data_IF_270506099302
#
_entry.id   IF_270506099302
#
_cell.length_a   1.000
_cell.length_b   1.000
_cell.length_c   1.000
_cell.angle_alpha   90.00
_cell.angle_beta   90.00
_cell.angle_gamma   90.00
#
_symmetry.space_group_name_H-M   'P 1'
#
loop_
_entity.id
_entity.type
_entity.pdbx_description
1 polymer ?
#
# COMPACT_ATOMS: atom_id res chain seq x y z
N UNK A 1 11.70 -3.19 -15.90
CA UNK A 1 11.46 -4.45 -15.39
C UNK A 1 12.54 -4.07 -14.10
N UNK A 2 11.94 -4.51 -12.79
CA UNK A 2 12.38 -3.84 -11.61
C UNK A 2 12.98 -5.55 -11.14
N UNK A 3 13.87 -5.08 -10.62
CA UNK A 3 14.50 -6.59 -9.91
C UNK A 3 13.44 -7.24 -8.58
N UNK A 4 13.50 -8.69 -8.45
CA UNK A 4 12.46 -9.23 -7.47
C UNK A 4 13.17 -9.14 -6.32
N UNK A 5 14.16 -8.78 -6.40
CA UNK A 5 14.76 -8.41 -4.61
C UNK A 5 14.24 -7.38 -3.58
N UNK A 6 14.24 -6.45 -4.16
CA UNK A 6 14.53 -5.08 -3.63
C UNK A 6 12.77 -4.60 -2.96
N UNK A 7 11.94 -4.94 -3.20
CA UNK A 7 10.58 -4.70 -2.88
C UNK A 7 10.89 -4.93 -1.18
N UNK A 8 10.31 -4.59 -0.29
CA UNK A 8 9.57 -5.52 1.28
C UNK A 8 8.55 -6.87 0.71
N UNK A 9 9.38 -8.19 0.56
CA UNK A 9 8.53 -8.96 -0.10
C UNK A 9 7.36 -8.98 0.13
N UNK A 10 6.77 -8.04 1.54
CA UNK A 10 5.24 -7.79 1.18
C UNK A 10 4.59 -7.52 0.50
N UNK A 11 5.18 -6.76 -0.92
CA UNK A 11 4.78 -6.04 -2.09
C UNK A 11 5.28 -6.61 -3.63
N UNK A 12 5.81 -8.21 -3.26
CA UNK A 12 6.14 -8.53 -4.30
C UNK A 12 4.80 -9.08 -5.18
N UNK A 13 4.49 -8.33 -6.40
CA UNK A 13 3.83 -8.87 -7.48
C UNK A 13 4.44 -10.30 -7.74
N UNK A 14 3.96 -11.36 -7.66
CA UNK A 14 4.32 -12.70 -8.44
C UNK A 14 3.92 -12.34 -10.11
N UNK A 15 5.37 -11.74 -10.10
CA UNK A 15 5.13 -12.24 -12.07
C UNK A 15 5.48 -13.83 -12.42
N UNK A 16 4.40 -14.81 -12.38
CA UNK A 16 4.57 -16.13 -12.75
C UNK A 16 3.44 -16.27 -13.66
N UNK A 17 3.38 -15.71 -14.86
CA UNK A 17 2.27 -16.04 -16.33
C UNK A 17 3.47 -15.63 -17.09
N UNK A 18 4.54 -16.53 -17.08
CA UNK A 18 4.74 -17.45 -18.58
C UNK A 18 5.54 -18.92 -18.56
N UNK A 19 4.39 -19.62 -18.89
CA UNK A 19 5.10 -20.92 -20.04
C UNK A 19 4.92 -22.03 -18.97
N UNK A 20 3.59 -22.72 -19.02
CA UNK A 20 3.75 -23.97 -19.16
C UNK A 20 2.77 -24.28 -20.63
N UNK A 21 3.47 -24.35 -21.93
CA UNK A 21 3.25 -25.46 -23.01
C UNK A 21 3.10 -26.90 -22.20
N UNK A 22 2.11 -27.14 -22.41
CA UNK A 22 1.80 -28.86 -22.27
C UNK A 22 0.86 -29.24 -23.66
N UNK A 23 1.24 -30.03 -24.64
CA UNK A 23 0.78 -30.58 -25.66
C UNK A 23 -0.16 -31.54 -25.33
N UNK A 24 -1.25 -31.58 -25.82
CA UNK A 24 -2.20 -33.11 -25.70
C UNK A 24 -3.14 -32.43 -27.12
N UNK A 25 -2.39 -33.82 -27.77
CA UNK A 25 -3.23 -34.84 -28.90
C UNK A 25 -4.48 -34.28 -29.92
N UNK A 26 -3.51 -34.62 -31.35
CA UNK A 26 -4.23 -35.08 -32.40
C UNK A 26 -4.67 -36.15 -31.90
N UNK A 27 -6.02 -36.12 -32.60
CA UNK A 27 -7.01 -37.32 -33.17
C UNK A 27 -8.16 -36.82 -33.08
N UNK A 28 -8.99 -36.08 -33.82
CA UNK A 28 -10.30 -36.34 -34.48
C UNK A 28 -10.75 -36.00 -35.62
N UNK A 29 -10.75 -36.26 -36.67
CA UNK A 29 -11.05 -36.32 -38.34
C UNK A 29 -12.68 -35.45 -37.86
N UNK A 30 -12.67 -34.68 -39.31
CA UNK A 30 -13.61 -34.68 -40.00
C UNK A 30 -13.69 -33.24 -40.60
N UNK A 31 -13.31 -33.73 -42.20
CA UNK A 31 -13.47 -32.24 -42.88
C UNK A 31 -15.01 -32.33 -43.20
N UNK A 32 -15.42 -30.66 -43.45
CA UNK A 32 -15.75 -30.39 -44.92
C UNK A 32 -15.48 -29.32 -45.28
N UNK A 33 -15.44 -29.41 -46.68
CA UNK A 33 -15.28 -28.57 -47.67
C UNK A 33 -16.17 -26.89 -47.76
N UNK A 34 -15.49 -25.81 -47.31
CA UNK A 34 -16.09 -24.75 -47.20
C UNK A 34 -14.59 -23.69 -47.97
N UNK A 35 -15.00 -23.49 -49.49
CA UNK A 35 -14.28 -22.30 -49.88
C UNK A 35 -14.52 -21.23 -48.97
N UNK A 36 -12.99 -20.40 -48.83
CA UNK A 36 -13.05 -19.02 -48.42
C UNK A 36 -12.01 -18.40 -49.12
N UNK A 37 -11.55 -17.60 -49.51
CA UNK A 37 -10.41 -16.96 -50.01
C UNK A 37 -9.55 -16.74 -48.82
N UNK A 38 -8.35 -16.67 -48.65
CA UNK A 38 -7.81 -16.46 -47.50
C UNK A 38 -6.80 -15.18 -48.18
N UNK A 39 -7.32 -13.96 -48.05
CA UNK A 39 -6.42 -12.70 -48.40
C UNK A 39 -5.12 -12.46 -47.16
N UNK A 40 -4.50 -12.75 -47.78
CA UNK A 40 -3.34 -12.75 -47.65
C UNK A 40 -2.76 -11.37 -47.18
N UNK A 41 -2.91 -11.06 -45.94
CA UNK A 41 -2.64 -9.66 -45.57
C UNK A 41 -1.17 -9.50 -45.89
N UNK A 42 -0.43 -8.74 -46.27
CA UNK A 42 0.62 -8.88 -46.37
C UNK A 42 1.31 -8.66 -44.86
N UNK A 43 2.44 -9.43 -44.28
CA UNK A 43 3.60 -9.03 -43.28
C UNK A 43 3.82 -7.49 -43.10
N UNK A 44 3.68 -6.81 -44.20
CA UNK A 44 3.77 -5.20 -44.00
C UNK A 44 2.64 -4.52 -43.52
N UNK A 45 1.18 -5.32 -43.71
CA UNK A 45 0.24 -4.20 -42.93
C UNK A 45 -0.16 -4.29 -42.01
N UNK A 46 0.53 -5.93 -41.32
CA UNK A 46 0.83 -5.71 -39.63
C UNK A 46 1.56 -5.19 -39.24
N UNK A 47 3.25 -4.98 -40.37
CA UNK A 47 3.87 -3.53 -39.56
C UNK A 47 3.50 -2.72 -39.43
N UNK A 48 2.62 -2.09 -40.58
CA UNK A 48 2.00 -0.45 -40.83
C UNK A 48 1.35 -0.19 -40.01
N UNK A 49 0.35 -1.18 -39.46
CA UNK A 49 -0.60 -0.89 -38.10
C UNK A 49 0.08 -1.29 -36.91
N UNK A 50 1.25 -1.81 -36.64
CA UNK A 50 2.00 -1.31 -35.83
C UNK A 50 2.41 -0.23 -35.13
N UNK A 51 2.71 -0.09 -36.11
CA UNK A 51 3.78 1.15 -35.97
C UNK A 51 2.54 2.52 -36.02
N UNK A 52 1.50 2.26 -36.52
CA UNK A 52 0.42 3.79 -36.33
C UNK A 52 -0.40 3.27 -35.13
N UNK A 53 -0.74 1.90 -34.36
CA UNK A 53 -1.04 1.80 -32.99
C UNK A 53 -0.03 2.52 -32.14
N UNK A 54 1.35 2.10 -32.58
CA UNK A 54 2.78 2.84 -31.20
C UNK A 54 2.72 4.32 -31.56
N UNK A 55 2.61 5.23 -32.46
CA UNK A 55 2.19 6.17 -32.77
C UNK A 55 1.13 6.87 -32.26
N UNK A 56 -0.20 6.20 -32.44
CA UNK A 56 -1.18 6.62 -31.83
C UNK A 56 -1.21 6.80 -30.38
N UNK A 57 -0.57 5.55 -29.61
CA UNK A 57 -0.37 5.36 -28.15
C UNK A 57 0.37 6.20 -27.84
N UNK A 58 1.55 6.95 -28.33
CA UNK A 58 2.86 8.13 -28.35
C UNK A 58 1.66 9.11 -28.21
N UNK A 59 0.97 9.24 -29.20
CA UNK A 59 0.24 10.79 -29.12
C UNK A 59 -0.89 10.73 -28.29
N UNK A 60 -1.58 9.84 -27.60
CA UNK A 60 -2.36 9.93 -26.81
C UNK A 60 -1.50 9.80 -25.33
N UNK A 61 -0.30 9.58 -25.50
CA UNK A 61 0.27 9.74 -23.77
C UNK A 61 0.41 10.86 -24.08
N UNK A 62 1.23 11.66 -24.76
CA UNK A 62 1.54 12.97 -24.79
C UNK A 62 0.28 13.92 -24.66
N UNK A 63 -0.76 13.93 -25.10
CA UNK A 63 -2.10 14.39 -24.89
C UNK A 63 -2.37 14.66 -23.35
N UNK A 64 -2.44 12.98 -22.74
CA UNK A 64 -2.90 12.70 -21.72
C UNK A 64 -1.69 13.50 -20.67
N UNK A 65 -0.07 13.82 -20.83
CA UNK A 65 1.20 14.17 -20.43
C UNK A 65 0.50 15.45 -20.14
N UNK A 66 -0.31 16.71 -21.33
CA UNK A 66 -0.26 17.83 -21.30
C UNK A 66 -1.25 17.93 -20.71
N UNK A 67 -2.32 17.16 -20.19
CA UNK A 67 -3.67 17.21 -19.71
C UNK A 67 -3.09 17.30 -17.80
N UNK A 68 -2.84 16.26 -17.86
CA UNK A 68 -1.71 16.27 -16.35
C UNK A 68 -0.36 17.32 -15.81
N UNK A 69 0.20 17.74 -16.94
CA UNK A 69 1.16 18.82 -16.47
C UNK A 69 -0.03 20.46 -16.53
N UNK A 70 -1.31 20.60 -17.45
CA UNK A 70 -1.82 21.54 -17.11
C UNK A 70 -2.60 22.16 -15.63
N UNK A 71 -2.78 20.29 -15.03
CA UNK A 71 -3.70 20.35 -13.89
C UNK A 71 -2.16 20.33 -12.70
N UNK A 72 -1.48 19.89 -13.15
CA UNK A 72 -0.28 19.70 -12.04
C UNK A 72 0.19 21.29 -11.28
N UNK A 73 -0.10 21.66 -10.61
CA UNK A 73 -0.06 22.97 -9.76
C UNK A 73 1.52 22.51 -10.14
N UNK A 74 2.44 24.12 -10.24
CA UNK A 74 3.61 24.19 -10.39
C UNK A 74 4.37 24.06 -9.29
N UNK A 75 4.42 24.23 -7.74
CA UNK A 75 4.89 24.21 -6.66
C UNK A 75 3.67 24.00 -5.44
N UNK A 76 3.58 22.87 -5.10
CA UNK A 76 2.81 22.10 -3.83
C UNK A 76 3.14 23.09 -2.73
N UNK A 77 3.98 23.16 -2.85
CA UNK A 77 4.14 24.24 -1.58
C UNK A 77 3.76 25.32 -1.65
N UNK A 78 3.09 25.95 -2.69
CA UNK A 78 3.02 27.33 -2.44
C UNK A 78 1.13 27.52 -2.58
N UNK A 79 1.08 28.60 -3.46
CA UNK A 79 -0.43 28.73 -3.22
C UNK A 79 -1.01 28.53 -4.63
N UNK A 80 -1.61 27.12 -5.02
CA UNK A 80 -1.87 26.96 -6.91
C UNK A 80 -2.79 28.33 -7.33
N UNK A 81 -2.70 29.67 -7.36
CA UNK A 81 -3.45 30.93 -7.18
C UNK A 81 -4.47 30.31 -8.28
N UNK A 82 -4.19 29.55 -9.81
CA UNK A 82 -5.48 29.09 -10.65
C UNK A 82 -5.79 28.29 -10.92
N UNK A 83 -5.65 27.42 -10.17
CA UNK A 83 -6.18 25.88 -10.06
C UNK A 83 -7.23 25.75 -9.18
N UNK A 84 -8.62 25.28 -8.99
CA UNK A 84 -9.30 24.85 -7.83
C UNK A 84 -8.71 23.90 -6.85
N UNK A 85 -8.63 23.53 -5.49
CA UNK A 85 -7.75 23.12 -4.63
C UNK A 85 -8.42 21.31 -4.95
N UNK A 86 -9.51 21.29 -5.12
CA UNK A 86 -10.12 19.78 -5.34
C UNK A 86 -9.62 19.55 -6.83
N UNK A 87 -8.38 20.12 -7.51
CA UNK A 87 -7.97 19.68 -8.73
C UNK A 87 -5.88 19.60 -8.55
N UNK A 88 -6.07 20.07 -7.56
CA UNK A 88 -4.77 20.26 -7.15
C UNK A 88 -4.86 18.85 -6.10
N UNK A 89 -5.27 17.76 -5.96
CA UNK A 89 -5.45 16.80 -4.38
C UNK A 89 -5.55 16.03 -5.59
N UNK A 90 -4.27 14.59 -4.63
CA UNK A 90 -4.23 13.54 -4.81
C UNK A 90 -5.31 12.70 -4.83
N UNK A 91 -6.07 12.08 -6.02
CA UNK A 91 -7.62 11.57 -6.17
C UNK A 91 -6.99 10.49 -5.31
N UNK A 92 -8.41 9.99 -4.20
CA UNK A 92 -8.60 8.77 -3.64
C UNK A 92 -8.63 7.83 -4.39
N UNK A 93 -8.58 6.56 -3.70
CA UNK A 93 -8.98 5.36 -4.12
C UNK A 93 -8.42 4.88 -5.29
N UNK A 94 -7.05 5.20 -5.83
CA UNK A 94 -6.69 4.17 -7.00
C UNK A 94 -5.76 3.46 -5.94
N UNK A 95 -6.17 2.18 -7.02
CA UNK A 95 -6.24 0.83 -6.37
C UNK A 95 -4.46 0.47 -6.78
N UNK A 96 -3.30 1.13 -5.63
CA UNK A 96 -2.64 1.09 -5.67
C UNK A 96 -1.86 -0.36 -5.40
N UNK A 97 -2.02 -0.80 -4.53
CA UNK A 97 -1.73 -2.24 -3.75
C UNK A 97 -2.73 -3.19 -2.82
N UNK A 98 -2.70 -4.20 -2.70
CA UNK A 98 -3.33 -4.88 -2.13
C UNK A 98 -2.63 -6.12 -1.25
N UNK A 99 -2.76 -5.92 -0.13
CA UNK A 99 -2.01 -7.13 0.88
C UNK A 99 -2.67 -7.23 1.63
N UNK A 100 -2.61 -8.67 2.34
CA UNK A 100 -3.14 -9.22 3.61
C UNK A 100 -2.94 -10.29 4.60
N UNK A 101 -3.22 -10.42 5.90
CA UNK A 101 -2.60 -11.10 6.65
C UNK A 101 -3.87 -11.79 6.90
N UNK A 102 -4.30 -12.90 6.43
CA UNK A 102 -5.50 -13.86 7.39
C UNK A 102 -5.53 -14.71 8.50
N UNK A 103 -6.42 -15.03 9.32
CA UNK A 103 -6.23 -15.73 10.46
C UNK A 103 -7.32 -16.56 10.22
N UNK A 104 -7.69 -17.64 9.36
CA UNK A 104 -8.52 -18.62 9.18
C UNK A 104 -9.64 -19.30 10.05
N UNK A 105 -8.93 -19.58 11.12
CA UNK A 105 -9.31 -20.64 12.13
C UNK A 105 -10.35 -19.22 12.90
N UNK A 106 -10.63 -18.02 12.82
CA UNK A 106 -11.24 -16.89 13.37
C UNK A 106 -11.62 -15.99 12.23
N UNK A 107 -11.87 -16.43 10.85
CA UNK A 107 -12.13 -15.57 9.79
C UNK A 107 -11.96 -13.95 10.25
N UNK A 108 -10.53 -13.53 10.11
CA UNK A 108 -9.90 -12.47 10.51
C UNK A 108 -9.30 -11.74 9.35
N UNK A 109 -9.10 -10.92 8.81
CA UNK A 109 -8.56 -10.42 7.50
C UNK A 109 -7.93 -8.69 8.66
N UNK A 110 -6.83 -8.66 7.76
CA UNK A 110 -5.87 -7.69 8.38
C UNK A 110 -5.29 -7.16 7.09
N UNK A 111 -6.13 -5.86 6.40
CA UNK A 111 -5.09 -5.37 5.55
C UNK A 111 -3.79 -4.60 6.24
N UNK A 112 -3.00 -4.63 5.19
CA UNK A 112 -1.87 -4.50 5.70
C UNK A 112 -1.28 -3.10 5.06
N UNK A 113 -0.86 -1.70 5.54
CA UNK A 113 -0.50 -0.49 4.93
C UNK A 113 1.10 -0.45 5.81
N UNK A 114 1.86 0.30 4.67
CA UNK A 114 3.05 0.88 5.48
C UNK A 114 2.87 1.64 6.38
N UNK A 115 3.61 1.57 7.51
CA UNK A 115 4.13 2.46 8.62
C UNK A 115 2.59 2.79 9.64
N UNK A 116 2.01 1.41 9.50
CA UNK A 116 0.69 1.34 10.61
C UNK A 116 0.59 -0.46 11.32
N UNK A 117 1.36 -0.26 11.96
CA UNK A 117 1.44 -1.64 12.68
C UNK A 117 1.27 -2.53 11.75
N UNK A 118 2.11 -2.77 10.32
CA UNK A 118 2.15 -4.07 9.56
C UNK A 118 2.44 -5.60 10.52
N UNK A 119 4.06 -5.17 10.25
CA UNK A 119 5.03 -6.39 10.75
C UNK A 119 4.47 -6.68 12.41
N UNK A 120 4.22 -5.90 12.80
CA UNK A 120 3.59 -6.70 14.52
C UNK A 120 1.98 -6.77 14.48
N UNK A 121 1.14 -6.48 13.57
CA UNK A 121 -0.09 -7.29 12.72
C UNK A 121 -0.18 -8.17 12.41
N UNK A 122 0.81 -8.40 11.06
CA UNK A 122 1.07 -9.37 10.64
C UNK A 122 1.88 -10.34 11.80
N UNK A 123 2.47 -10.31 12.58
CA UNK A 123 3.06 -11.20 13.82
C UNK A 123 1.30 -11.35 15.07
N UNK A 124 1.08 -10.52 15.01
CA UNK A 124 -0.27 -10.58 15.63
C UNK A 124 -1.13 -11.59 15.17
N UNK A 125 -1.46 -11.45 13.67
CA UNK A 125 -2.34 -12.44 13.44
C UNK A 125 -1.72 -14.03 13.07
N UNK A 126 -0.35 -13.99 12.91
CA UNK A 126 -0.04 -15.54 12.41
C UNK A 126 0.10 -16.08 13.93
N UNK A 127 0.10 -15.41 15.46
CA UNK A 127 0.12 -16.24 16.64
C UNK A 127 -1.44 -16.25 16.49
N UNK A 128 -2.39 -15.64 16.52
CA UNK A 128 -3.53 -15.83 16.25
C UNK A 128 -3.48 -17.29 15.84
N UNK A 129 -3.36 -17.44 14.28
CA UNK A 129 -3.33 -18.64 13.72
C UNK A 129 -2.38 -20.17 14.15
N UNK A 130 -1.52 -20.15 15.04
CA UNK A 130 -0.98 -21.28 15.40
C UNK A 130 -0.28 -20.65 16.81
N UNK A 131 -0.44 -20.42 17.99
CA UNK A 131 0.31 -19.98 18.71
C UNK A 131 1.41 -20.46 19.27
N UNK A 132 0.91 -22.03 19.80
CA UNK A 132 2.06 -23.14 19.99
C UNK A 132 3.22 -23.06 18.65
N UNK A 133 2.64 -23.44 18.22
CA UNK A 133 4.45 -23.24 17.16
C UNK A 133 4.89 -21.64 16.63
N UNK A 134 4.06 -20.48 17.38
CA UNK A 134 4.62 -19.31 17.31
C UNK A 134 5.43 -19.17 18.47
N UNK A 135 5.11 -19.62 19.14
CA UNK A 135 5.93 -19.88 20.74
C UNK A 135 7.12 -20.97 20.88
N UNK A 136 6.95 -22.11 20.29
CA UNK A 136 7.79 -22.83 20.15
C UNK A 136 9.17 -22.46 18.84
N UNK A 137 8.98 -21.52 17.94
CA UNK A 137 9.96 -20.88 17.32
C UNK A 137 10.51 -19.84 17.75
N UNK A 138 10.38 -19.64 19.69
CA UNK A 138 10.47 -18.59 19.63
C UNK A 138 10.67 -16.97 19.89
N UNK A 139 9.71 -16.80 18.84
CA UNK A 139 9.12 -15.50 18.63
C UNK A 139 8.15 -15.01 19.17
N UNK A 140 8.47 -13.64 19.28
CA UNK A 140 7.38 -12.30 19.80
C UNK A 140 6.72 -11.51 18.96
N UNK A 141 5.66 -11.30 19.10
CA UNK A 141 5.36 -10.40 18.67
C UNK A 141 5.68 -8.67 18.17
N UNK A 142 6.25 -8.69 19.68
CA UNK A 142 6.68 -7.01 19.90
C UNK A 142 8.11 -6.88 19.34
N UNK A 143 8.90 -8.38 18.77
CA UNK A 143 10.34 -8.57 18.24
C UNK A 143 10.45 -8.76 17.09
N UNK A 144 9.32 -8.60 16.03
CA UNK A 144 9.00 -9.65 15.24
C UNK A 144 9.80 -8.43 14.04
N UNK A 145 10.70 -9.36 13.06
CA UNK A 145 11.41 -8.58 12.47
C UNK A 145 10.87 -9.10 10.86
N UNK A 146 10.92 -8.16 9.98
CA UNK A 146 10.35 -8.36 8.22
C UNK A 146 11.13 -9.70 8.08
N UNK A 147 12.21 -9.83 7.99
CA UNK A 147 13.19 -10.92 7.69
C UNK A 147 12.61 -12.29 7.49
N UNK A 148 12.11 -12.15 8.62
CA UNK A 148 11.49 -13.97 9.40
C UNK A 148 9.96 -14.47 9.02
N UNK A 149 9.58 -14.51 7.81
CA UNK A 149 7.99 -15.15 7.69
C UNK A 149 7.29 -16.36 8.73
N UNK A 150 6.77 -16.44 9.31
CA UNK A 150 5.69 -17.15 9.94
C UNK A 150 4.58 -17.83 9.11
N UNK A 151 3.96 -16.86 8.66
CA UNK A 151 2.82 -17.08 8.04
C UNK A 151 2.35 -16.97 6.80
N UNK A 152 3.60 -17.54 5.97
CA UNK A 152 3.41 -17.22 4.24
C UNK A 152 2.09 -17.67 3.76
N UNK A 153 1.61 -18.70 3.93
CA UNK A 153 0.23 -19.67 3.70
C UNK A 153 -1.03 -18.78 3.84
N UNK A 154 -0.74 -17.65 4.91
CA UNK A 154 -2.06 -16.75 5.04
C UNK A 154 -1.55 -15.17 4.54
N UNK A 155 -0.99 -15.27 3.59
CA UNK A 155 -0.64 -13.73 2.57
C UNK A 155 -1.58 -14.13 1.48
N UNK A 156 -2.11 -12.86 1.64
CA UNK A 156 -3.36 -12.80 0.09
C UNK A 156 -3.20 -11.54 -0.32
N UNK A 157 -3.18 -11.28 -1.72
CA UNK A 157 -2.59 -10.18 -2.50
C UNK A 157 -3.39 -9.31 -3.48
N UNK A 158 -5.05 -10.10 -2.72
CA UNK A 158 -6.12 -9.01 -3.29
C UNK A 158 -7.51 -9.57 -1.96
N UNK A 159 -8.24 -8.55 -1.94
CA UNK A 159 -9.51 -8.82 -1.11
C UNK A 159 -10.52 -9.76 -1.68
N UNK A 160 -10.54 -10.00 -3.46
CA UNK A 160 -11.25 -10.82 -3.20
C UNK A 160 -10.20 -12.64 -3.03
N UNK A 161 -9.11 -12.61 -2.88
CA UNK A 161 -8.46 -13.98 -2.25
C UNK A 161 -9.29 -14.04 -1.21
N UNK A 162 -8.85 -13.14 -0.20
CA UNK A 162 -9.18 -13.02 1.12
C UNK A 162 -11.03 -13.60 1.36
N UNK A 163 -11.75 -12.70 0.15
CA UNK A 163 -13.10 -13.38 0.62
C UNK A 163 -13.48 -15.09 -0.30
N UNK A 164 -12.51 -15.46 -1.07
CA UNK A 164 -12.81 -16.88 -1.11
C UNK A 164 -12.15 -17.83 -0.29
N UNK A 165 -11.16 -17.45 0.28
CA UNK A 165 -10.85 -18.10 0.94
C UNK A 165 -11.55 -18.51 2.43
N UNK A 166 -11.81 -17.35 2.77
CA UNK A 166 -12.72 -17.04 3.83
C UNK A 166 -14.08 -17.30 4.04
N UNK A 167 -14.56 -17.74 2.97
CA UNK A 167 -16.19 -17.70 2.39
C UNK A 167 -17.16 -16.50 2.79
N UNK A 168 -16.77 -15.53 3.02
CA UNK A 168 -17.24 -14.25 3.05
C UNK A 168 -17.71 -14.05 4.20
N UNK A 169 -17.80 -15.13 5.40
CA UNK A 169 -17.48 -14.66 6.84
C UNK A 169 -16.07 -14.98 7.90
N UNK A 170 -15.82 -12.98 7.47
CA UNK A 170 -14.68 -12.60 7.78
C UNK A 170 -15.15 -11.07 8.50
N UNK A 171 -14.21 -11.04 9.79
CA UNK A 171 -13.98 -9.37 9.85
C UNK A 171 -12.61 -8.89 9.24
N UNK A 172 -12.53 -8.14 8.53
CA UNK A 172 -11.59 -6.92 7.59
C UNK A 172 -11.31 -5.94 8.31
N UNK A 173 -9.95 -5.67 8.80
CA UNK A 173 -9.60 -4.47 9.76
C UNK A 173 -8.91 -3.72 8.72
N UNK A 174 -8.58 -2.64 9.40
CA UNK A 174 -7.70 -1.95 8.49
C UNK A 174 -7.27 -0.79 9.34
N UNK A 175 -6.24 -0.98 9.83
CA UNK A 175 -5.06 -0.33 10.45
C UNK A 175 -4.81 1.40 10.38
N UNK A 176 -5.21 1.99 10.90
CA UNK A 176 -4.68 3.53 9.84
C UNK A 176 -4.30 4.50 10.74
N UNK A 177 -3.76 5.37 10.24
CA UNK A 177 -2.44 6.47 11.09
C UNK A 177 -2.83 7.71 11.01
N UNK A 178 -2.74 8.72 11.63
CA UNK A 178 -2.85 10.46 11.33
C UNK A 178 -2.14 10.25 9.91
N UNK A 179 -2.27 10.80 8.80
CA UNK A 179 -1.33 11.47 8.53
C UNK A 179 -0.03 12.17 7.89
N UNK A 180 -0.22 12.68 8.74
CA UNK A 180 1.25 13.64 9.19
C UNK A 180 1.93 12.84 10.14
N UNK A 181 1.76 12.04 11.13
CA UNK A 181 2.56 11.15 11.64
C UNK A 181 2.98 10.17 10.76
N UNK A 182 1.84 9.60 10.00
CA UNK A 182 2.56 8.22 9.16
C UNK A 182 3.53 9.03 8.49
N UNK A 183 3.46 10.32 7.27
CA UNK A 183 4.35 10.76 6.86
C UNK A 183 6.14 11.18 7.76
N UNK A 184 5.57 11.64 8.97
CA UNK A 184 6.90 12.16 9.35
C UNK A 184 7.58 10.44 9.94
N UNK A 185 6.77 9.39 10.25
CA UNK A 185 7.29 8.34 10.21
C UNK A 185 8.25 7.78 9.08
N UNK A 186 7.39 7.66 8.12
CA UNK A 186 8.32 7.06 7.02
C UNK A 186 9.23 8.20 6.28
N UNK A 187 9.15 9.29 6.16
CA UNK A 187 10.26 10.22 6.13
C UNK A 187 11.86 10.41 7.02
N UNK A 188 11.47 10.38 8.37
CA UNK A 188 12.52 9.94 9.03
C UNK A 188 13.11 8.66 9.21
N UNK A 189 12.37 7.40 8.66
CA UNK A 189 12.79 6.23 8.52
C UNK A 189 14.27 6.13 7.20
N UNK A 190 13.06 6.49 6.06
CA UNK A 190 13.49 6.45 4.47
C UNK A 190 14.30 7.51 3.64
N UNK A 191 14.07 8.54 4.83
CA UNK A 191 15.00 9.96 4.07
C UNK A 191 16.64 10.38 4.88
N UNK A 192 15.88 9.80 6.33
CA UNK A 192 17.20 10.64 7.47
C UNK A 192 17.61 9.03 8.07
N UNK A 193 17.08 8.15 8.20
CA UNK A 193 17.93 7.23 9.07
C UNK A 193 18.62 6.09 8.14
N UNK A 194 17.72 5.61 6.72
CA UNK A 194 18.42 4.81 5.64
C UNK A 194 19.11 6.02 4.40
N UNK A 195 20.02 5.89 4.33
CA UNK A 195 21.07 7.00 4.18
C UNK A 195 21.86 6.00 2.39
N UNK A 196 21.19 4.76 2.49
CA UNK A 196 22.02 3.99 1.59
C UNK A 196 21.56 4.03 0.10
N UNK A 197 19.79 4.11 0.19
CA UNK A 197 19.24 4.40 -0.86
C UNK A 197 18.77 5.78 -1.23
N UNK A 198 18.78 6.03 -2.91
CA UNK A 198 17.88 7.53 -2.85
C UNK A 198 16.46 7.51 -2.85
N UNK A 199 15.73 6.92 -1.77
CA UNK A 199 14.65 7.25 -1.84
C UNK A 199 13.93 8.19 -1.62
N UNK A 200 14.58 9.21 -1.88
CA UNK A 200 14.35 10.23 -1.48
C UNK A 200 14.68 11.51 -2.77
N UNK A 201 14.38 10.96 -3.93
CA UNK A 201 14.61 11.53 -5.05
C UNK A 201 16.05 12.76 -5.33
N UNK A 202 17.03 12.34 -4.53
CA UNK A 202 17.92 12.99 -4.26
C UNK A 202 17.78 14.62 -3.97
N UNK A 203 16.61 14.33 -2.72
CA UNK A 203 16.51 15.60 -1.73
C UNK A 203 17.08 15.10 -0.69
N UNK A 204 17.65 14.31 0.07
CA UNK A 204 18.57 13.99 0.99
C UNK A 204 17.45 13.88 2.24
N UNK A 205 18.13 14.77 3.18
CA UNK A 205 16.81 15.57 4.26
C UNK A 205 16.14 16.27 3.97
N UNK A 206 16.32 17.14 2.94
CA UNK A 206 15.06 18.44 2.65
C UNK A 206 13.29 17.83 2.35
N UNK A 207 12.81 17.59 3.43
CA UNK A 207 11.24 18.07 3.32
C UNK A 207 10.61 18.72 1.86
N UNK A 208 11.04 19.72 1.94
CA UNK A 208 10.44 20.60 1.00
C UNK A 208 10.87 20.00 -0.20
N UNK A 209 11.90 20.39 -0.58
CA UNK A 209 12.26 19.36 -1.84
C UNK A 209 11.80 17.82 -1.98
N UNK A 210 11.23 17.29 -1.02
CA UNK A 210 11.10 15.55 -1.43
C UNK A 210 9.33 15.98 -1.49
N UNK A 211 8.58 16.91 -1.14
CA UNK A 211 7.09 16.82 -1.03
C UNK A 211 7.06 17.02 -2.47
N UNK A 212 7.61 18.20 -2.95
CA UNK A 212 7.38 18.63 -4.80
C UNK A 212 7.25 17.89 -4.94
N UNK A 213 9.03 16.35 -5.24
CA UNK A 213 8.62 15.86 -6.31
C UNK A 213 7.48 14.62 -5.85
N UNK A 214 7.29 13.90 -4.72
CA UNK A 214 6.83 12.92 -4.27
C UNK A 214 5.15 13.48 -4.64
N UNK A 215 4.62 14.94 -4.61
CA UNK A 215 3.29 15.25 -5.14
C UNK A 215 3.18 14.66 -6.55
N UNK A 216 4.04 15.55 -7.25
CA UNK A 216 3.98 15.33 -8.67
C UNK A 216 4.13 13.80 -8.83
N UNK A 217 5.03 13.32 -8.03
CA UNK A 217 4.89 11.64 -8.48
C UNK A 217 3.54 11.05 -8.85
N UNK A 218 2.73 10.90 -7.58
CA UNK A 218 1.87 10.61 -7.46
C UNK A 218 0.45 10.93 -8.09
N UNK A 219 0.97 12.85 -8.20
CA UNK A 219 0.12 12.91 -9.42
C UNK A 219 -0.48 12.35 -10.47
N UNK A 220 1.00 12.06 -11.00
CA UNK A 220 1.02 11.30 -12.64
C UNK A 220 1.11 9.37 -12.48
N UNK A 221 1.08 9.35 -11.22
CA UNK A 221 0.87 7.90 -10.69
C UNK A 221 -0.72 7.67 -11.29
N UNK A 222 -1.36 8.46 -10.74
CA UNK A 222 -2.94 8.21 -10.55
C UNK A 222 -3.59 8.45 -11.86
N UNK A 223 -2.65 8.84 -13.16
CA UNK A 223 -3.11 9.36 -14.28
C UNK A 223 -2.50 7.96 -15.05
N UNK A 224 -1.08 7.88 -15.19
CA UNK A 224 -0.60 7.45 -16.29
C UNK A 224 0.05 5.94 -16.08
N UNK A 225 -0.62 5.02 -14.80
CA UNK A 225 0.00 3.83 -14.61
C UNK A 225 1.73 3.42 -14.85
N UNK A 226 2.45 4.18 -13.94
CA UNK A 226 4.23 4.15 -14.13
C UNK A 226 4.76 2.83 -13.07
N UNK A 227 5.51 2.96 -13.59
CA UNK A 227 6.30 2.10 -12.84
C UNK A 227 6.67 2.18 -10.97
N UNK A 228 6.06 1.78 -10.45
CA UNK A 228 6.20 1.43 -8.53
C UNK A 228 7.81 1.78 -8.24
N UNK A 229 8.10 2.53 -7.13
CA UNK A 229 9.25 2.82 -6.57
C UNK A 229 8.95 2.44 -5.52
N UNK A 230 9.78 2.15 -4.34
CA UNK A 230 10.10 1.46 -3.08
C UNK A 230 9.29 2.92 -2.11
N UNK A 231 9.72 4.05 -1.94
CA UNK A 231 9.21 5.25 -2.06
C UNK A 231 7.75 5.42 -1.89
N UNK A 232 7.27 4.69 -2.93
CA UNK A 232 5.53 5.18 -3.55
C UNK A 232 4.99 4.68 -2.27
N UNK A 233 5.31 3.56 -1.88
CA UNK A 233 4.95 2.33 -0.89
C UNK A 233 4.91 3.33 0.55
N UNK A 234 5.81 3.70 0.55
CA UNK A 234 5.60 4.68 1.97
C UNK A 234 4.76 5.62 2.48
N UNK A 235 5.09 6.62 1.08
CA UNK A 235 4.52 8.01 1.21
C UNK A 235 2.91 7.55 0.44
N UNK A 236 2.95 6.90 -0.24
CA UNK A 236 1.04 6.97 -1.05
C UNK A 236 0.14 7.42 -0.01
N UNK A 237 -0.93 7.46 -0.34
CA UNK A 237 -2.01 7.57 0.22
C UNK A 237 -2.33 6.20 0.92
N UNK A 238 -3.18 6.29 2.06
CA UNK A 238 -3.51 5.15 2.86
C UNK A 238 -4.95 4.66 2.01
N UNK A 239 -5.77 5.46 1.50
CA UNK A 239 -6.92 5.12 0.84
C UNK A 239 -6.93 4.41 -0.65
N UNK A 240 -5.13 4.14 -1.07
CA UNK A 240 -4.51 3.51 -1.80
C UNK A 240 -4.93 2.09 -1.61
N UNK A 241 -4.84 1.77 -0.86
CA UNK A 241 -4.49 0.16 -0.23
C UNK A 241 -5.48 -0.52 0.03
N UNK A 242 -5.53 -2.10 -0.65
CA UNK A 242 -6.57 -3.16 -0.12
C UNK A 242 -7.67 -2.84 -0.56
N UNK A 243 -7.65 -2.00 -1.98
CA UNK A 243 -9.36 -2.09 -2.43
C UNK A 243 -10.38 -0.93 -1.68
N UNK A 244 -9.84 -0.01 -1.04
CA UNK A 244 -10.40 0.80 -0.02
C UNK A 244 -11.72 1.03 -0.30
N UNK A 245 -11.84 1.30 -1.57
CA UNK A 245 -12.89 1.96 -2.38
C UNK A 245 -14.00 1.23 -1.85
N UNK A 246 -13.81 -0.38 -1.95
CA UNK A 246 -15.30 -1.46 -1.89
C UNK A 246 -14.87 -1.96 -0.49
N UNK A 247 -13.75 -1.92 0.02
CA UNK A 247 -14.01 -2.41 1.38
C UNK A 247 -14.37 -1.61 2.30
N UNK A 248 -14.16 -0.16 2.99
CA UNK A 248 -13.79 0.61 3.74
C UNK A 248 -15.20 0.45 4.56
N UNK A 249 -16.33 0.75 4.13
CA UNK A 249 -17.57 0.14 4.89
C UNK A 249 -17.70 -0.83 5.06
N UNK A 250 -17.26 -1.95 5.10
CA UNK A 250 -17.67 -3.44 5.54
C UNK A 250 -16.40 -3.86 6.48
N UNK A 251 -15.73 -3.00 6.54
CA UNK A 251 -13.80 -3.14 8.02
C UNK A 251 -14.27 -2.47 8.99
N UNK A 252 -13.79 -2.82 10.11
CA UNK A 252 -13.56 -2.71 11.29
C UNK A 252 -11.81 -1.79 11.29
N UNK A 253 -12.33 -0.65 11.45
CA UNK A 253 -10.70 0.63 11.27
C UNK A 253 -10.60 0.57 13.07
N UNK A 254 -9.32 0.73 12.91
CA UNK A 254 -8.77 1.04 13.60
C UNK A 254 -7.84 2.08 14.00
N UNK A 255 -7.39 2.49 14.94
CA UNK A 255 -6.61 4.23 14.39
C UNK A 255 -5.44 3.68 15.92
N UNK A 256 -4.39 4.28 14.03
CA UNK A 256 -3.11 3.39 15.34
C UNK A 256 -2.80 5.07 16.13
N UNK A 257 -1.99 4.66 17.21
CA UNK A 257 -1.51 5.48 18.30
C UNK A 257 -0.43 4.63 19.13
N UNK A 258 0.93 5.66 19.36
CA UNK A 258 2.16 4.79 19.99
C UNK A 258 2.46 5.46 21.53
N UNK A 259 1.00 6.42 21.44
CA UNK A 259 1.02 7.04 22.77
C UNK A 259 -0.32 7.12 23.95
N UNK A 260 0.39 6.91 25.23
CA UNK A 260 -1.05 7.44 26.09
C UNK A 260 -2.04 6.39 25.53
N UNK A 261 -2.92 7.05 25.80
CA UNK A 261 -5.21 7.00 26.14
C UNK A 261 -4.71 6.45 24.53
N UNK A 262 -4.38 6.55 23.98
CA UNK A 262 -4.80 6.40 22.38
C UNK A 262 -4.25 5.30 21.87
N UNK A 263 -3.20 4.70 22.38
CA UNK A 263 -2.45 3.16 21.76
C UNK A 263 -3.30 2.31 22.90
N UNK A 264 -3.51 2.94 23.83
CA UNK A 264 -4.72 1.63 24.74
C UNK A 264 -5.59 1.29 24.27
N UNK A 265 -6.69 2.38 23.29
CA UNK A 265 -7.46 2.14 22.53
C UNK A 265 -7.51 1.68 21.18
N UNK A 266 -6.07 1.59 20.57
CA UNK A 266 -5.86 0.74 19.60
C UNK A 266 -5.92 -0.76 19.71
N UNK A 267 -5.11 -0.42 20.91
CA UNK A 267 -4.99 -2.39 21.73
C UNK A 267 -6.42 -2.86 21.94
N UNK A 268 -7.16 -1.84 22.78
CA UNK A 268 -8.34 -2.25 23.17
C UNK A 268 -9.53 -2.59 22.21
N UNK A 269 -9.56 -1.75 20.99
CA UNK A 269 -10.25 -2.10 19.62
C UNK A 269 -9.90 -3.33 19.05
N UNK A 270 -8.41 -3.67 18.78
CA UNK A 270 -8.11 -4.98 17.93
C UNK A 270 -8.70 -6.06 19.08
N UNK A 271 -8.43 -6.32 19.90
CA UNK A 271 -8.55 -7.10 20.88
C UNK A 271 -10.33 -7.65 20.86
N UNK A 272 -10.93 -6.01 20.60
CA UNK A 272 -12.59 -6.32 20.80
C UNK A 272 -13.02 -7.08 19.62
N UNK A 273 -12.26 -6.71 18.17
CA UNK A 273 -12.55 -7.36 16.76
C UNK A 273 -11.82 -9.24 17.49
N UNK A 274 -11.35 -9.33 17.77
CA UNK A 274 -10.71 -10.96 17.88
C UNK A 274 -11.56 -11.65 19.02
N UNK A 275 -11.88 -10.72 20.09
CA UNK A 275 -13.04 -11.15 21.00
C UNK A 275 -14.12 -11.61 20.02
N UNK A 276 -15.19 -10.75 19.37
CA UNK A 276 -16.12 -11.24 18.67
C UNK A 276 -15.90 -12.43 17.84
N UNK A 277 -14.79 -12.37 17.40
CA UNK A 277 -14.49 -13.50 16.12
C UNK A 277 -14.07 -14.89 17.07
N UNK A 278 -14.47 -14.98 18.69
CA UNK A 278 -13.88 -16.16 19.79
C UNK A 278 -12.30 -16.82 19.78
N UNK A 279 -11.41 -15.59 19.78
CA UNK A 279 -10.82 -15.88 19.85
C UNK A 279 -10.40 -15.82 21.99
N UNK A 280 -9.33 -17.10 22.32
CA UNK A 280 -9.84 -17.28 23.96
C UNK A 280 -8.57 -16.02 24.07
N UNK A 281 -9.37 -15.60 25.75
CA UNK A 281 -8.71 -14.41 26.22
C UNK A 281 -7.19 -14.98 26.63
N UNK A 282 -6.86 -16.44 26.79
CA UNK A 282 -5.36 -16.42 27.12
C UNK A 282 -4.56 -15.81 26.05
N UNK A 283 -5.20 -16.25 24.76
CA UNK A 283 -4.15 -15.12 23.63
C UNK A 283 -4.52 -13.96 23.61
N UNK A 284 -5.68 -13.38 23.51
CA UNK A 284 -5.95 -11.79 23.91
C UNK A 284 -5.00 -11.41 25.00
N UNK A 285 -4.97 -12.05 26.11
CA UNK A 285 -4.14 -11.23 27.18
C UNK A 285 -2.60 -11.17 26.70
N UNK A 286 -2.09 -12.28 25.87
CA UNK A 286 -0.67 -11.96 25.44
C UNK A 286 -0.15 -10.86 24.48
N UNK A 287 -1.65 -11.15 23.61
CA UNK A 287 -1.91 -9.79 22.46
C UNK A 287 -1.67 -8.59 23.16
N UNK A 288 -2.10 -8.60 24.28
CA UNK A 288 -2.32 -7.12 25.03
C UNK A 288 -0.85 -6.74 25.48
N UNK A 289 -0.45 -7.40 26.08
CA UNK A 289 1.02 -7.54 26.96
C UNK A 289 1.99 -7.47 25.61
N UNK A 290 2.08 -8.37 24.79
CA UNK A 290 2.95 -7.70 23.21
C UNK A 290 3.08 -6.15 22.42
N UNK A 291 1.83 -5.84 22.53
CA UNK A 291 1.24 -4.81 22.02
C UNK A 291 1.66 -3.77 22.61
N UNK A 292 1.32 -3.93 24.49
CA UNK A 292 1.91 -2.71 25.19
C UNK A 292 3.57 -2.70 25.40
N UNK A 293 4.18 -3.49 24.87
CA UNK A 293 5.73 -3.47 24.58
C UNK A 293 5.98 -2.46 23.14
N UNK A 294 6.60 -0.81 23.80
CA UNK A 294 6.37 0.26 22.98
C UNK A 294 7.20 0.37 22.07
N UNK A 295 8.22 -0.94 21.64
CA UNK A 295 9.23 -1.15 20.71
C UNK A 295 9.06 -1.92 19.73
N UNK A 296 8.53 -1.58 18.40
CA UNK A 296 9.17 -2.63 17.78
C UNK A 296 10.33 -1.70 16.99
N UNK A 297 11.11 -2.85 16.29
CA UNK A 297 12.50 -2.34 15.36
C UNK A 297 12.62 -0.81 14.95
N UNK A 298 11.22 -0.45 13.94
CA UNK A 298 11.09 0.29 13.29
C UNK A 298 10.66 2.01 14.00
N UNK A 299 10.55 1.70 15.61
CA UNK A 299 9.88 2.66 16.45
C UNK A 299 10.91 4.13 16.56
N UNK A 300 10.68 4.96 15.17
CA UNK A 300 11.28 6.40 15.46
C UNK A 300 10.48 7.44 16.72
N UNK A 301 9.50 7.12 17.44
CA UNK A 301 9.28 7.73 18.52
C UNK A 301 9.95 8.50 19.05
N UNK A 302 9.80 9.83 20.10
CA UNK A 302 10.66 10.27 21.15
C UNK A 302 12.34 10.47 20.19
N UNK A 303 12.44 10.39 19.24
CA UNK A 303 13.73 10.90 18.91
C UNK A 303 13.62 12.47 18.57
N UNK A 304 15.24 12.99 19.34
CA UNK A 304 15.15 14.59 18.75
C UNK A 304 14.61 14.91 17.60
N UNK A 305 15.32 13.76 16.55
CA UNK A 305 15.26 14.13 14.72
C UNK A 305 13.72 13.78 14.88
N UNK A 306 12.76 13.41 15.15
CA UNK A 306 11.51 13.25 15.06
C UNK A 306 11.00 14.45 15.44
N UNK A 307 11.12 15.50 16.52
CA UNK A 307 10.57 16.31 17.38
C UNK A 307 11.00 17.27 16.20
N UNK A 308 12.12 17.48 15.63
CA UNK A 308 12.76 18.59 14.78
C UNK A 308 11.51 18.40 13.19
N UNK A 309 10.91 17.20 12.63
CA UNK A 309 10.39 17.27 11.79
C UNK A 309 8.71 17.48 12.20
N UNK A 310 8.68 17.05 13.53
CA UNK A 310 6.91 17.23 14.06
C UNK A 310 7.05 18.58 14.21
N UNK A 311 8.08 19.78 14.77
CA UNK A 311 7.59 20.85 14.62
C UNK A 311 7.55 21.39 13.44
N UNK A 312 8.83 20.88 11.83
CA UNK A 312 8.41 21.42 10.93
C UNK A 312 7.28 21.57 10.48
N UNK A 313 6.54 19.83 10.40
CA UNK A 313 4.89 20.34 10.20
C UNK A 313 4.12 21.53 10.55
N UNK A 314 4.24 21.34 11.86
CA UNK A 314 3.27 22.13 12.43
C UNK A 314 3.19 23.71 12.29
N UNK A 315 4.50 24.11 12.31
CA UNK A 315 5.09 25.60 12.05
C UNK A 315 4.91 25.94 10.49
N UNK A 316 5.26 25.14 9.93
CA UNK A 316 5.44 25.36 8.04
C UNK A 316 4.38 25.37 7.68
N UNK A 317 3.70 26.27 7.28
CA UNK A 317 2.30 26.31 6.35
C UNK A 317 2.52 25.82 4.78
N UNK A 318 3.61 26.64 4.32
CA UNK A 318 3.60 25.47 3.27
C UNK A 318 3.93 24.24 3.30
N UNK A 319 4.30 23.22 4.26
CA UNK A 319 4.29 21.99 4.35
C UNK A 319 3.28 21.54 4.54
N UNK A 320 2.41 22.16 5.48
CA UNK A 320 1.00 21.62 5.46
C UNK A 320 0.13 21.71 4.54
N UNK A 321 0.40 22.63 3.79
CA UNK A 321 -0.24 22.72 2.19
C UNK A 321 -0.02 21.77 1.48
N UNK A 322 1.20 21.04 1.37
CA UNK A 322 1.94 20.12 0.14
C UNK A 322 1.33 18.41 0.73
N UNK A 323 1.33 18.59 2.30
CA UNK A 323 0.22 17.49 2.98
C UNK A 323 -0.84 17.21 2.62
N UNK A 324 -1.79 17.92 2.62
CA UNK A 324 -3.08 18.38 2.57
C UNK A 324 -2.88 17.85 1.08
N UNK A 325 -2.92 18.58 0.15
CA UNK A 325 -2.74 18.33 -1.04
C UNK A 325 -2.83 16.86 -1.36
N UNK A 326 -1.27 15.78 -0.75
CA UNK A 326 -1.36 14.52 -1.29
C UNK A 326 -2.36 13.78 0.22
N UNK A 327 -2.79 13.98 1.29
CA UNK A 327 -3.51 13.20 1.81
C UNK A 327 -5.09 13.89 2.24
N UNK A 328 -5.68 14.55 1.43
CA UNK A 328 -6.83 15.38 2.07
C UNK A 328 -7.93 14.29 1.90
N UNK A 329 -8.10 12.83 1.43
CA UNK A 329 -8.70 12.04 1.15
C UNK A 329 -8.71 11.27 2.53
N UNK A 330 -7.74 11.04 3.10
CA UNK A 330 -6.80 10.23 4.12
C UNK A 330 -7.67 10.85 5.48
N UNK A 331 -7.25 12.38 5.54
CA UNK A 331 -8.23 13.09 6.64
C UNK A 331 -9.34 12.89 6.29
N UNK A 332 -10.14 13.11 4.98
CA UNK A 332 -11.81 12.94 5.31
C UNK A 332 -12.18 11.39 5.24
N UNK A 333 -11.56 10.82 4.64
CA UNK A 333 -12.53 9.71 4.95
C UNK A 333 -12.10 8.94 5.79
N UNK A 334 -11.34 8.72 6.61
CA UNK A 334 -10.43 8.18 7.99
C UNK A 334 -10.75 8.50 8.90
N UNK A 335 -11.14 10.25 9.02
CA UNK A 335 -11.78 10.72 9.84
C UNK A 335 -10.93 11.57 10.78
N UNK A 336 -9.88 12.03 10.14
CA UNK A 336 -8.70 12.52 11.05
C UNK A 336 -8.44 13.94 10.74
N UNK A 337 -8.78 15.13 11.70
CA UNK A 337 -8.13 16.06 11.76
C UNK A 337 -7.04 16.84 11.01
N UNK A 338 -7.43 17.74 10.27
CA UNK A 338 -6.45 18.82 9.33
C UNK A 338 -5.44 19.82 10.34
#
# INVERSE_FOLDING_TARGET
MTHSGDREPLLRQDDDSQENFLEMDDDFYEKPSVSNKEGLVPKAVFLVIGVFSVIYGMDRYHISMREVESRECSDPLADCENIPFNQTVVPPFYNYLQDFTIAPRYGISLCLLPKVLSTTGTATICYLEDPDKFAADNRSISTETYMTRFCERNEMKSYNMVKHYLNDNFENIIVTRNPYDRFISGFTEKCVNDLEDDYCYGCGTDMRCFLQKEYRRLMRMSMLFPVYTVADTHFAPQTWYCDMRNTLKNSTIVRFSLHGIEKVKMIDDMLNVFRRRKVPERQLDEIREQLSLGKSHHTTTGSSLREHYERLVREDESIRRALHRIYYYDFLYLGYEM
#
